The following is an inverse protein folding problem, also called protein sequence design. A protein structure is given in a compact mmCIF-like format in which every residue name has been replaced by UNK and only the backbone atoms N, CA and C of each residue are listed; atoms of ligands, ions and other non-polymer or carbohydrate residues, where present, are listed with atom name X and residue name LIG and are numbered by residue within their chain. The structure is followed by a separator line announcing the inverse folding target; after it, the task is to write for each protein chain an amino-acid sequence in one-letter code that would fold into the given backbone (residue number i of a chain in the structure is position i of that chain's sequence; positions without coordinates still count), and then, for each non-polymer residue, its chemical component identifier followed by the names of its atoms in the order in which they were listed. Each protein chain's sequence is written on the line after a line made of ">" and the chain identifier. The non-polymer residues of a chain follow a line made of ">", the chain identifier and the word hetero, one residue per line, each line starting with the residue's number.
data_IF_422706159861
#
_entry.id   IF_422706159861
#
_cell.length_a   1.000
_cell.length_b   1.000
_cell.length_c   1.000
_cell.angle_alpha   90.00
_cell.angle_beta   90.00
_cell.angle_gamma   90.00
#
_symmetry.space_group_name_H-M   'P 1'
#
loop_
_entity.id
_entity.type
_entity.pdbx_description
1 polymer ?
#
# COMPACT_ATOMS: atom_id res chain seq x y z
N UNK A 1 4.47 -16.38 25.15
CA UNK A 1 3.45 -16.45 24.46
C UNK A 1 3.09 -15.54 24.53
N UNK A 2 3.29 -14.68 23.37
CA UNK A 2 2.18 -13.43 22.59
C UNK A 2 0.80 -13.49 22.90
N UNK A 3 0.14 -12.81 23.55
CA UNK A 3 -1.16 -12.77 23.30
C UNK A 3 -2.29 -13.07 21.93
N UNK A 4 -2.42 -13.78 21.44
CA UNK A 4 -3.31 -13.72 20.43
C UNK A 4 -4.30 -12.15 20.69
N UNK A 5 -4.32 -11.27 19.99
CA UNK A 5 -5.47 -10.14 19.94
C UNK A 5 -6.99 -10.57 19.00
N UNK A 6 -8.06 -10.92 19.81
CA UNK A 6 -9.42 -10.77 19.00
C UNK A 6 -9.55 -9.66 18.19
N UNK A 7 -10.00 -9.65 16.93
CA UNK A 7 -10.39 -8.58 16.23
C UNK A 7 -11.89 -9.09 15.95
N UNK A 8 -12.58 -7.97 16.29
CA UNK A 8 -14.28 -8.53 16.20
C UNK A 8 -15.17 -7.63 15.09
N UNK A 9 -15.16 -7.82 14.16
CA UNK A 9 -16.11 -6.71 13.04
C UNK A 9 -17.50 -7.02 13.37
N UNK A 10 -17.98 -6.20 12.73
CA UNK A 10 -19.51 -6.05 12.15
C UNK A 10 -19.56 -5.78 10.63
N UNK A 11 -20.02 -7.13 10.00
CA UNK A 11 -20.17 -7.19 8.54
C UNK A 11 -21.40 -7.18 8.37
N UNK A 12 -22.24 -7.29 7.15
CA UNK A 12 -23.84 -7.52 6.31
C UNK A 12 -23.70 -9.00 6.27
N UNK A 13 -24.86 -9.90 6.99
CA UNK A 13 -24.50 -11.34 6.79
C UNK A 13 -24.77 -12.04 5.77
N UNK A 14 -25.23 -11.50 4.37
CA UNK A 14 -24.85 -11.80 3.35
C UNK A 14 -23.11 -12.03 2.59
N UNK A 15 -22.55 -10.24 3.02
CA UNK A 15 -21.57 -10.83 2.75
C UNK A 15 -20.61 -11.61 3.65
N UNK A 16 -20.94 -11.54 4.97
CA UNK A 16 -20.41 -13.09 5.56
C UNK A 16 -20.11 -14.24 5.60
N UNK A 17 -21.82 -14.59 4.74
CA UNK A 17 -21.85 -16.23 4.16
C UNK A 17 -20.98 -16.53 3.38
N UNK A 18 -21.21 -15.54 2.17
CA UNK A 18 -20.52 -15.68 0.51
C UNK A 18 -19.29 -15.74 0.95
N UNK A 19 -18.17 -14.94 1.93
CA UNK A 19 -17.10 -15.09 2.25
C UNK A 19 -16.46 -16.43 2.99
N UNK A 20 -16.94 -16.61 3.52
CA UNK A 20 -17.29 -18.29 4.55
C UNK A 20 -17.40 -18.86 3.10
N UNK A 21 -18.70 -19.48 2.02
CA UNK A 21 -18.37 -20.29 1.06
C UNK A 21 -17.11 -19.96 0.23
N UNK A 22 -16.81 -18.69 0.02
CA UNK A 22 -15.25 -18.60 -1.03
C UNK A 22 -14.30 -19.19 -0.06
N UNK A 23 -14.44 -18.82 1.18
CA UNK A 23 -13.09 -18.96 1.98
C UNK A 23 -12.90 -21.12 1.95
N UNK A 24 -14.32 -21.44 1.91
CA UNK A 24 -14.13 -23.04 1.96
C UNK A 24 -13.93 -23.58 1.02
N UNK A 25 -14.64 -23.55 -0.26
CA UNK A 25 -14.18 -23.78 -1.86
C UNK A 25 -12.99 -23.59 -2.26
N UNK A 26 -12.16 -22.70 -1.88
CA UNK A 26 -10.30 -22.53 -1.36
C UNK A 26 -9.93 -23.36 -0.74
N UNK A 27 -10.70 -24.08 0.51
CA UNK A 27 -10.19 -24.94 1.05
C UNK A 27 -9.02 -24.62 2.16
N UNK A 28 -9.66 -22.93 2.90
CA UNK A 28 -8.42 -21.80 3.47
C UNK A 28 -9.11 -21.18 4.47
N UNK A 29 -9.08 -21.24 5.68
CA UNK A 29 -9.61 -20.47 7.07
C UNK A 29 -9.61 -19.07 6.57
N UNK A 30 -11.11 -18.72 6.72
CA UNK A 30 -11.69 -17.52 6.44
C UNK A 30 -10.61 -16.54 7.84
N UNK A 31 -10.73 -16.52 8.58
CA UNK A 31 -9.13 -15.68 9.22
C UNK A 31 -7.91 -16.09 8.77
N UNK A 32 -7.68 -16.96 8.40
CA UNK A 32 -6.19 -17.18 7.29
C UNK A 32 -6.48 -15.85 6.36
N UNK A 33 -7.10 -15.32 5.18
CA UNK A 33 -7.29 -14.72 4.32
C UNK A 33 -7.82 -13.40 5.00
N UNK A 34 -8.48 -13.31 6.19
CA UNK A 34 -8.99 -11.60 6.74
C UNK A 34 -7.27 -11.79 6.65
N UNK A 35 -6.67 -12.44 7.83
CA UNK A 35 -5.01 -11.53 7.89
C UNK A 35 -4.28 -11.18 6.85
N UNK A 36 -4.14 -12.34 6.06
CA UNK A 36 -3.46 -11.68 4.44
C UNK A 36 -4.02 -10.65 3.92
N UNK A 37 -5.16 -10.36 3.60
CA UNK A 37 -5.99 -9.05 3.18
C UNK A 37 -5.60 -7.62 4.19
N UNK A 38 -5.39 -8.18 5.43
CA UNK A 38 -4.90 -6.87 6.49
C UNK A 38 -3.42 -6.64 6.25
N UNK A 39 -2.39 -7.87 6.11
CA UNK A 39 -1.23 -7.35 5.20
C UNK A 39 -0.64 -6.69 4.51
N UNK A 40 -1.33 -7.07 3.29
CA UNK A 40 -1.52 -6.39 2.26
C UNK A 40 -2.01 -4.86 2.20
N UNK A 41 -3.00 -4.51 2.56
CA UNK A 41 -3.73 -3.39 3.05
C UNK A 41 -2.43 -2.69 3.90
N UNK A 42 -2.01 -2.90 4.39
CA UNK A 42 -0.86 -1.96 5.42
C UNK A 42 -0.09 -2.26 4.53
N UNK A 43 0.45 -3.24 4.19
CA UNK A 43 1.98 -2.87 2.91
C UNK A 43 1.15 -1.89 2.26
N UNK A 44 0.34 -2.03 1.61
CA UNK A 44 -0.09 -0.93 -0.13
C UNK A 44 -0.04 0.40 1.11
N UNK A 45 -0.51 1.12 2.21
CA UNK A 45 -0.81 1.96 2.66
C UNK A 45 0.68 2.75 3.03
N UNK A 46 1.08 1.66 3.07
CA UNK A 46 2.75 1.92 3.08
C UNK A 46 3.63 2.90 2.30
N UNK A 47 3.70 1.84 1.44
CA UNK A 47 4.15 2.28 -0.24
C UNK A 47 3.51 3.49 -0.42
N UNK A 48 2.41 3.66 -0.21
CA UNK A 48 1.57 5.12 -1.03
C UNK A 48 2.77 6.39 -0.39
N UNK A 49 2.49 6.20 0.64
CA UNK A 49 3.14 7.31 1.69
C UNK A 49 4.29 7.05 1.71
N UNK A 50 5.46 6.41 1.12
CA UNK A 50 6.83 6.58 0.95
C UNK A 50 6.99 6.84 -0.63
N UNK A 51 5.98 6.50 -1.18
CA UNK A 51 6.17 7.18 -3.11
C UNK A 51 5.80 8.64 -2.79
N UNK A 52 4.76 8.86 -1.92
CA UNK A 52 4.36 10.34 -1.88
C UNK A 52 5.25 11.31 -1.00
N UNK A 53 6.00 10.83 -0.07
CA UNK A 53 7.26 11.33 0.31
C UNK A 53 8.36 11.85 -0.54
N UNK A 54 9.13 10.41 -1.04
CA UNK A 54 10.26 10.18 -2.30
C UNK A 54 9.96 11.28 -3.47
N UNK A 55 8.19 11.46 -3.90
CA UNK A 55 8.17 12.38 -4.88
C UNK A 55 7.71 13.78 -4.27
N UNK A 56 7.76 14.07 -2.75
CA UNK A 56 7.88 15.48 -2.78
C UNK A 56 9.12 16.09 -2.15
N UNK A 57 10.33 15.16 -2.06
CA UNK A 57 11.61 15.01 -2.04
C UNK A 57 12.70 15.53 -3.22
N UNK A 58 12.08 14.72 -4.13
CA UNK A 58 12.58 14.95 -5.74
C UNK A 58 12.26 16.18 -6.30
N UNK A 59 10.40 16.47 -6.15
CA UNK A 59 9.96 17.71 -6.65
C UNK A 59 10.78 18.94 -5.70
N UNK A 60 10.87 19.11 -4.79
CA UNK A 60 11.71 20.14 -3.96
C UNK A 60 12.91 19.92 -4.67
N UNK A 61 14.07 19.53 -4.47
CA UNK A 61 15.13 19.09 -5.03
C UNK A 61 15.27 19.48 -6.47
N UNK A 62 14.38 18.74 -7.24
CA UNK A 62 14.10 19.69 -8.82
C UNK A 62 14.03 20.99 -8.88
N UNK A 63 13.24 21.72 -8.07
CA UNK A 63 12.90 23.39 -7.75
C UNK A 63 14.13 24.04 -7.76
N UNK A 64 14.65 23.47 -6.43
CA UNK A 64 16.22 24.12 -5.55
C UNK A 64 17.18 24.20 -7.23
N UNK A 65 17.10 23.22 -7.61
CA UNK A 65 17.98 23.12 -8.88
C UNK A 65 17.85 23.67 -9.96
N UNK A 66 16.52 24.02 -10.45
CA UNK A 66 15.87 24.97 -11.50
C UNK A 66 16.32 26.50 -11.00
N UNK A 67 16.15 26.69 -9.71
CA UNK A 67 16.11 28.27 -9.13
C UNK A 67 17.68 28.21 -8.94
N UNK A 68 18.15 27.39 -8.64
CA UNK A 68 20.00 27.60 -8.50
C UNK A 68 20.57 27.83 -10.49
N UNK A 69 19.52 27.46 -11.24
CA UNK A 69 19.99 27.78 -12.45
C UNK A 69 20.60 26.22 -12.79
N UNK A 70 20.89 24.97 -12.45
CA UNK A 70 21.55 24.07 -12.36
C UNK A 70 20.82 22.69 -13.48
N UNK A 71 19.99 23.67 -14.37
CA UNK A 71 19.47 22.68 -15.32
C UNK A 71 20.33 22.49 -16.72
N UNK A 72 20.06 21.82 -17.45
CA UNK A 72 20.95 21.03 -18.79
C UNK A 72 20.13 21.24 -19.88
N UNK A 73 20.35 22.07 -20.97
CA UNK A 73 19.45 22.15 -21.83
C UNK A 73 19.39 20.63 -23.14
N UNK A 74 18.57 20.77 -23.92
CA UNK A 74 17.97 19.36 -24.53
C UNK A 74 19.58 18.86 -25.30
N UNK A 75 20.06 19.63 -25.60
CA UNK A 75 21.40 19.40 -26.75
C UNK A 75 22.69 18.61 -25.88
N UNK A 76 22.29 19.18 -24.29
CA UNK A 76 23.67 18.78 -23.52
C UNK A 76 23.17 17.43 -23.03
N UNK A 77 21.91 17.40 -23.35
CA UNK A 77 21.44 16.06 -22.05
C UNK A 77 21.57 14.61 -23.59
N UNK A 78 21.61 14.89 -24.81
CA UNK A 78 21.10 14.07 -26.29
C UNK A 78 22.90 13.85 -26.46
N UNK A 79 24.32 14.49 -26.29
CA UNK A 79 25.42 14.58 -26.55
C UNK A 79 26.18 13.46 -25.82
#
# INVERSE_FOLDING_TARGET
>A
MAKQAVFTLKIEPELRDEFMAEAEAAHRPASQVVRELMREYVHRQREAREYEAFLRGKVDAARRSREAGKGLSNTEVEA
#
